data_IF_011465141453
#
_entry.id   IF_011465141453
#
_cell.length_a   1.000
_cell.length_b   1.000
_cell.length_c   1.000
_cell.angle_alpha   90.00
_cell.angle_beta   90.00
_cell.angle_gamma   90.00
#
_symmetry.space_group_name_H-M   'P 1'
#
loop_
_entity.id
_entity.type
_entity.pdbx_description
1 polymer ?
#
# COMPACT_ATOMS: atom_id res chain seq x y z
N UNK A 1 -9.70 6.81 34.59
CA UNK A 1 -10.99 7.28 33.73
C UNK A 1 -9.56 7.68 32.28
N UNK A 2 -9.49 7.39 31.30
CA UNK A 2 -8.95 7.85 29.85
C UNK A 2 -9.76 9.14 29.54
N UNK A 3 -9.06 10.36 29.67
CA UNK A 3 -9.89 11.44 29.75
C UNK A 3 -10.72 11.42 28.34
N UNK A 4 -11.67 12.42 27.80
CA UNK A 4 -12.46 12.84 26.83
C UNK A 4 -11.55 12.89 25.84
N UNK A 5 -10.11 13.95 26.34
CA UNK A 5 -9.63 14.29 25.04
C UNK A 5 -8.73 13.65 24.42
N UNK A 6 -8.26 12.44 25.23
CA UNK A 6 -7.03 11.83 24.52
C UNK A 6 -7.59 10.91 23.67
N UNK A 7 -9.14 9.94 23.87
CA UNK A 7 -10.22 9.54 23.18
C UNK A 7 -10.65 10.37 22.15
N UNK A 8 -10.39 11.93 22.05
CA UNK A 8 -10.42 12.80 20.53
C UNK A 8 -9.35 12.90 20.13
N UNK A 9 -7.75 12.76 20.69
CA UNK A 9 -7.06 12.72 20.11
C UNK A 9 -6.14 11.69 18.75
N UNK A 10 -7.02 10.33 20.18
CA UNK A 10 -6.83 9.06 18.84
C UNK A 10 -7.72 9.12 17.59
N UNK A 11 -8.42 9.09 17.67
CA UNK A 11 -9.82 9.14 16.79
C UNK A 11 -9.30 10.20 15.80
N UNK A 12 -8.89 11.41 16.05
CA UNK A 12 -8.17 12.23 15.61
C UNK A 12 -6.97 11.98 14.54
N UNK A 13 -6.55 10.89 15.33
CA UNK A 13 -5.02 10.61 14.73
C UNK A 13 -5.51 9.61 13.57
N UNK A 14 -6.48 8.62 13.91
CA UNK A 14 -6.74 7.53 13.34
C UNK A 14 -7.50 7.79 12.05
N UNK A 15 -8.18 9.28 12.21
CA UNK A 15 -9.03 9.66 10.59
C UNK A 15 -7.78 10.49 10.02
N UNK A 16 -7.06 11.17 10.54
CA UNK A 16 -6.01 11.45 9.86
C UNK A 16 -4.93 10.80 8.65
N UNK A 17 -4.70 9.29 9.48
CA UNK A 17 -4.10 8.55 8.77
C UNK A 17 -4.53 7.42 7.74
N UNK A 18 -6.33 7.61 7.99
CA UNK A 18 -7.19 7.14 6.98
C UNK A 18 -7.15 8.60 5.68
N UNK A 19 -7.33 9.19 5.91
CA UNK A 19 -7.78 10.57 5.23
C UNK A 19 -6.17 10.14 3.87
N UNK A 20 -4.93 10.21 4.52
CA UNK A 20 -3.78 9.97 4.23
C UNK A 20 -4.09 8.68 3.17
N UNK A 21 -4.52 8.11 3.47
CA UNK A 21 -4.93 6.80 2.59
C UNK A 21 -5.78 6.75 1.47
N UNK A 22 -6.58 7.87 1.60
CA UNK A 22 -7.42 7.91 0.54
C UNK A 22 -7.25 9.10 -0.81
N UNK A 23 -6.29 9.84 -0.21
CA UNK A 23 -6.23 11.35 -0.78
C UNK A 23 -5.02 11.42 -1.46
N UNK A 24 -4.26 10.44 -2.02
CA UNK A 24 -3.09 10.69 -2.86
C UNK A 24 -3.23 10.51 -4.35
N UNK A 25 -4.63 11.28 -5.43
CA UNK A 25 -4.37 11.23 -6.64
C UNK A 25 -3.33 10.80 -7.72
N UNK A 26 -2.38 11.16 -6.83
CA UNK A 26 -0.90 10.44 -7.66
C UNK A 26 -0.17 9.65 -7.00
N UNK A 27 -0.87 8.62 -6.24
CA UNK A 27 -0.29 7.60 -6.05
C UNK A 27 -0.14 6.75 -6.88
N UNK A 28 0.39 6.04 -7.52
CA UNK A 28 0.90 5.04 -8.66
C UNK A 28 0.65 3.66 -7.73
N UNK A 29 -0.60 2.96 -8.19
CA UNK A 29 -0.92 1.58 -8.06
C UNK A 29 -0.38 0.31 -9.10
N UNK A 30 0.51 -0.52 -8.52
CA UNK A 30 1.05 -2.15 -9.35
C UNK A 30 -0.21 -2.61 -9.27
N UNK A 31 -0.38 -3.45 -9.69
CA UNK A 31 -1.19 -4.54 -9.65
C UNK A 31 -0.55 -5.86 -10.32
N UNK A 32 0.26 -6.93 -9.67
CA UNK A 32 0.67 -7.74 -10.66
C UNK A 32 -0.36 -8.92 -10.40
N UNK A 33 -0.57 -9.76 -11.38
CA UNK A 33 -1.32 -10.84 -11.57
C UNK A 33 -0.71 -11.97 -10.92
N UNK A 34 -1.13 -12.48 -9.91
CA UNK A 34 -0.46 -13.64 -9.27
C UNK A 34 -1.74 -15.07 -9.32
N UNK A 35 -2.18 -15.34 -10.09
CA UNK A 35 -2.99 -16.35 -10.41
C UNK A 35 -1.86 -17.37 -11.21
N UNK A 36 -2.76 -18.60 -11.57
CA UNK A 36 -2.09 -19.72 -12.40
C UNK A 36 -1.09 -19.05 -13.52
N UNK A 37 -2.05 -18.73 -14.57
CA UNK A 37 -1.01 -18.16 -15.84
C UNK A 37 -0.03 -17.11 -15.65
N UNK A 38 -0.11 -16.29 -14.51
CA UNK A 38 0.39 -15.06 -14.06
C UNK A 38 1.94 -15.63 -13.17
N UNK A 39 1.68 -16.58 -12.25
CA UNK A 39 2.99 -17.35 -12.24
C UNK A 39 4.02 -18.34 -12.86
N UNK A 40 2.89 -18.69 -13.61
CA UNK A 40 3.66 -19.47 -14.68
C UNK A 40 4.35 -18.46 -16.00
N UNK A 41 4.03 -17.44 -15.88
CA UNK A 41 4.53 -16.24 -17.08
C UNK A 41 5.64 -15.62 -15.68
N UNK A 42 5.99 -16.10 -15.16
CA UNK A 42 7.03 -15.40 -13.64
C UNK A 42 6.67 -14.23 -12.93
N UNK A 43 5.22 -14.07 -12.58
CA UNK A 43 5.02 -13.24 -11.76
C UNK A 43 5.86 -12.42 -10.46
N UNK A 44 6.15 -13.49 -9.74
CA UNK A 44 6.54 -13.78 -8.78
C UNK A 44 8.02 -13.38 -8.49
N UNK A 45 9.17 -13.47 -9.73
CA UNK A 45 10.68 -12.31 -9.28
C UNK A 45 9.95 -10.83 -9.77
N UNK A 46 8.80 -10.89 -11.00
CA UNK A 46 8.73 -9.32 -10.72
C UNK A 46 7.62 -8.69 -9.94
N UNK A 47 6.94 -9.11 -8.88
CA UNK A 47 6.71 -8.52 -7.71
C UNK A 47 7.69 -8.03 -6.61
N UNK A 48 8.65 -9.34 -6.50
CA UNK A 48 9.63 -8.90 -5.54
C UNK A 48 10.98 -7.84 -6.49
N UNK A 49 11.09 -7.56 -7.32
CA UNK A 49 11.83 -6.76 -8.28
C UNK A 49 11.06 -5.20 -8.36
N UNK A 50 9.41 -4.76 -7.83
CA UNK A 50 8.38 -4.03 -7.46
C UNK A 50 8.86 -3.50 -6.21
N UNK A 51 9.01 -4.45 -5.09
CA UNK A 51 9.25 -4.11 -3.86
C UNK A 51 10.49 -3.85 -3.84
N UNK A 52 12.13 -4.55 -4.36
CA UNK A 52 13.15 -4.08 -4.01
C UNK A 52 13.49 -2.83 -4.55
N UNK A 53 12.72 -2.37 -6.25
CA UNK A 53 13.22 -0.99 -6.13
C UNK A 53 12.49 -0.01 -5.71
N UNK A 54 10.80 0.20 -5.44
CA UNK A 54 10.17 0.90 -4.67
C UNK A 54 11.16 1.07 -3.03
N UNK A 55 11.72 0.12 -2.26
CA UNK A 55 11.99 0.21 -1.45
C UNK A 55 13.39 1.10 -1.49
N UNK A 56 14.62 0.73 -2.35
CA UNK A 56 15.54 1.54 -2.94
C UNK A 56 15.44 2.93 -2.76
N UNK A 57 14.29 3.07 -4.01
CA UNK A 57 14.29 4.52 -4.42
C UNK A 57 13.38 5.28 -3.31
N UNK A 58 13.07 4.72 -2.40
CA UNK A 58 12.28 5.81 -1.00
C UNK A 58 11.16 6.55 -1.54
N UNK A 59 9.86 5.49 -2.56
CA UNK A 59 9.53 5.81 -3.05
C UNK A 59 8.00 5.74 -2.12
N UNK A 60 6.99 6.15 -1.60
CA UNK A 60 6.14 6.60 -0.80
C UNK A 60 5.01 6.64 -1.05
N UNK A 61 4.92 6.96 -2.42
CA UNK A 61 3.54 7.06 -3.59
C UNK A 61 3.40 6.28 -3.79
N UNK A 62 3.98 4.62 -4.27
CA UNK A 62 3.79 3.85 -4.71
C UNK A 62 3.14 2.15 -4.21
N UNK A 63 1.77 1.83 -4.49
CA UNK A 63 1.39 0.68 -3.95
C UNK A 63 1.78 -0.61 -4.46
N UNK A 64 2.04 -1.65 -4.29
CA UNK A 64 1.97 -2.36 -4.99
C UNK A 64 1.33 -3.98 -4.74
N UNK A 65 0.35 -4.84 -5.53
CA UNK A 65 -0.51 -5.24 -5.10
C UNK A 65 -0.47 -6.39 -5.95
N UNK A 66 -0.67 -7.56 -5.50
CA UNK A 66 -1.00 -8.78 -5.86
C UNK A 66 -2.56 -8.95 -6.26
N UNK A 67 -2.59 -9.41 -7.46
CA UNK A 67 -4.32 -9.52 -8.15
C UNK A 67 -4.76 -10.61 -8.91
N UNK A 68 -5.34 -11.26 -8.60
CA UNK A 68 -6.14 -12.81 -9.33
C UNK A 68 -6.16 -12.39 -10.84
N UNK A 69 -6.56 -13.50 -11.62
CA UNK A 69 -6.87 -13.43 -13.13
C UNK A 69 -7.04 -15.32 -12.84
#
# INVERSE_FOLDING_TARGET
MKSLAELKAIRDKAQAEMQMRQENPNAARVLVGMATCGIAAGARPVLNAFVEEIAKRGLKDVTVTQTGC
#
